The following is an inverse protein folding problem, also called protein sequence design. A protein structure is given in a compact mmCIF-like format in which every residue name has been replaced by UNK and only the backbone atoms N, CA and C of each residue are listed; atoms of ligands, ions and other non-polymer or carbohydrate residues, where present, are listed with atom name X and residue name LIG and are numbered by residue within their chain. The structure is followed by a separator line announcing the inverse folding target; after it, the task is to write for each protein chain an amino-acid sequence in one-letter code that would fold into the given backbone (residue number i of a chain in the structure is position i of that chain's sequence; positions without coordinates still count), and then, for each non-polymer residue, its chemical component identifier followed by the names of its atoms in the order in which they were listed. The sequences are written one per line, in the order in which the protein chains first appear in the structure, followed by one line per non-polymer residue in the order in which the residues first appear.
data_IF_468510060405
#
_entry.id   IF_468510060405
#
_cell.length_a   1.000
_cell.length_b   1.000
_cell.length_c   1.000
_cell.angle_alpha   90.00
_cell.angle_beta   90.00
_cell.angle_gamma   90.00
#
_symmetry.space_group_name_H-M   'P 1'
#
loop_
_entity.id
_entity.type
_entity.pdbx_description
1 polymer ?
#
# COMPACT_ATOMS: atom_id res chain seq x y z
N UNK A 1 -0.40 -2.31 -5.65
CA UNK A 1 -0.07 -2.02 -7.16
C UNK A 1 -1.28 -2.57 -7.64
N UNK A 2 -1.65 -1.95 -8.39
CA UNK A 2 -3.26 -2.07 -8.94
C UNK A 2 -2.88 -3.70 -10.16
N UNK A 3 -4.27 -4.17 -10.15
CA UNK A 3 -4.19 -5.32 -11.06
C UNK A 3 -4.18 -4.95 -12.43
N UNK A 4 -3.67 -5.83 -12.48
CA UNK A 4 -3.75 -5.67 -14.53
C UNK A 4 -4.95 -5.30 -15.33
N UNK A 5 -4.82 -4.41 -15.59
CA UNK A 5 -6.00 -3.74 -16.57
C UNK A 5 -6.97 -3.21 -15.41
N UNK A 6 -6.74 -2.92 -14.64
CA UNK A 6 -7.05 -1.82 -13.10
C UNK A 6 -7.04 -0.79 -13.41
N UNK A 7 -7.46 0.86 -13.14
CA UNK A 7 -7.26 2.02 -12.66
C UNK A 7 -7.51 2.42 -11.95
N UNK A 8 -6.99 3.45 -10.95
CA UNK A 8 -7.66 3.99 -9.63
C UNK A 8 -9.09 4.68 -10.57
N UNK A 9 -10.09 4.21 -9.65
CA UNK A 9 -11.00 5.62 -9.89
C UNK A 9 -12.19 6.08 -8.29
N UNK A 10 -12.03 7.42 -8.58
CA UNK A 10 -12.00 8.47 -7.41
C UNK A 10 -13.32 8.70 -8.04
N UNK A 11 -14.63 9.17 -7.05
CA UNK A 11 -15.68 10.00 -7.54
C UNK A 11 -15.82 11.36 -6.69
N UNK A 12 -16.54 11.76 -6.68
CA UNK A 12 -17.16 13.21 -6.31
C UNK A 12 -18.17 12.79 -5.15
N UNK A 13 -18.25 11.89 -4.74
CA UNK A 13 -19.46 11.26 -3.52
C UNK A 13 -18.37 10.53 -2.58
N UNK A 14 -17.11 10.42 -3.07
CA UNK A 14 -16.04 10.00 -1.34
C UNK A 14 -14.63 10.47 -1.97
N UNK A 15 -14.36 11.70 -1.63
CA UNK A 15 -13.28 11.86 -2.39
C UNK A 15 -11.98 11.22 -1.32
N UNK A 16 -12.48 10.86 -0.32
CA UNK A 16 -10.97 10.52 0.28
C UNK A 16 -10.67 8.73 -0.05
N UNK A 17 -11.58 8.57 -0.74
CA UNK A 17 -10.96 7.11 -1.08
C UNK A 17 -10.93 6.78 -2.96
N UNK A 18 -10.33 5.83 -3.13
CA UNK A 18 -10.48 5.13 -4.51
C UNK A 18 -10.76 4.42 -4.72
N UNK A 19 -11.13 3.39 -5.67
CA UNK A 19 -11.57 1.80 -6.30
C UNK A 19 -10.48 1.82 -7.11
N UNK A 20 -10.33 0.42 -7.08
CA UNK A 20 -9.47 -0.58 -8.23
C UNK A 20 -10.81 -0.54 -9.48
N UNK A 21 -10.77 -0.15 -10.61
CA UNK A 21 -12.19 -0.53 -11.56
C UNK A 21 -11.24 -0.43 -12.68
N UNK A 22 -12.13 -1.25 -13.29
CA UNK A 22 -12.02 -1.08 -15.13
C UNK A 22 -12.90 -0.98 -15.84
N UNK A 23 -12.82 -0.30 -17.05
CA UNK A 23 -14.00 0.60 -17.83
C UNK A 23 -14.63 -1.35 -18.19
N UNK A 24 -16.12 -1.59 -18.59
CA UNK A 24 -16.95 -2.45 -18.55
C UNK A 24 -18.20 -2.22 -19.80
N UNK A 25 -17.84 -2.41 -20.95
CA UNK A 25 -18.97 -2.17 -22.25
C UNK A 25 -18.99 -1.01 -22.88
N UNK A 26 -19.93 -0.82 -23.40
CA UNK A 26 -20.37 0.76 -24.65
C UNK A 26 -20.50 1.53 -23.88
N UNK A 27 -20.74 2.84 -23.97
CA UNK A 27 -21.29 3.89 -23.61
C UNK A 27 -22.52 4.51 -24.03
N UNK A 28 -23.53 4.02 -23.51
CA UNK A 28 -24.94 4.42 -23.38
C UNK A 28 -25.00 6.34 -23.86
N UNK A 29 -25.28 6.34 -24.78
CA UNK A 29 -25.68 8.05 -24.84
C UNK A 29 -27.01 8.26 -25.11
N UNK A 30 -27.50 8.89 -24.90
CA UNK A 30 -29.18 9.47 -24.48
C UNK A 30 -28.89 10.76 -24.88
N UNK A 31 -29.59 11.24 -26.50
CA UNK A 31 -29.71 12.69 -26.87
C UNK A 31 -30.38 12.86 -26.34
N UNK A 32 -31.04 14.16 -25.16
CA UNK A 32 -31.86 14.32 -24.94
C UNK A 32 -32.86 15.54 -25.30
N UNK A 33 -31.51 16.76 -25.82
CA UNK A 33 -31.64 17.84 -26.98
C UNK A 33 -30.84 18.00 -27.86
N UNK A 34 -31.07 18.67 -28.75
CA UNK A 34 -30.04 19.02 -29.84
C UNK A 34 -28.33 19.38 -29.37
N UNK A 35 -28.41 20.04 -28.20
CA UNK A 35 -27.41 20.61 -27.64
C UNK A 35 -27.28 19.65 -26.20
N UNK A 36 -27.47 19.22 -25.76
CA UNK A 36 -27.72 18.26 -24.36
C UNK A 36 -27.99 16.51 -24.39
N UNK A 37 -26.77 15.87 -23.91
CA UNK A 37 -26.70 14.40 -24.12
C UNK A 37 -26.77 13.95 -22.81
N UNK A 38 -27.16 12.75 -22.43
CA UNK A 38 -26.76 12.29 -20.80
C UNK A 38 -25.58 10.96 -21.65
N UNK A 39 -24.49 10.66 -21.11
CA UNK A 39 -23.65 9.08 -21.02
C UNK A 39 -23.56 8.41 -20.02
N UNK A 40 -24.20 6.86 -20.11
CA UNK A 40 -23.81 6.12 -18.38
C UNK A 40 -22.84 5.46 -19.24
N UNK A 41 -21.63 5.30 -18.55
CA UNK A 41 -20.27 4.71 -18.17
C UNK A 41 -20.29 3.66 -17.11
N UNK A 42 -20.48 2.43 -17.56
CA UNK A 42 -20.38 1.39 -16.54
C UNK A 42 -18.73 1.22 -15.86
N UNK A 43 -18.55 0.31 -14.79
CA UNK A 43 -17.17 0.25 -14.36
C UNK A 43 -17.83 -0.64 -13.34
N UNK A 44 -16.33 -2.01 -13.90
CA UNK A 44 -16.79 -2.98 -12.98
C UNK A 44 -15.51 -2.70 -11.67
N UNK A 45 -15.75 -2.73 -10.70
CA UNK A 45 -15.14 -2.15 -9.31
C UNK A 45 -14.58 -3.26 -8.26
N UNK A 46 -13.14 -3.28 -8.16
CA UNK A 46 -13.31 -3.94 -6.58
C UNK A 46 -13.79 -3.86 -5.69
N UNK A 47 -14.31 -4.63 -4.45
CA UNK A 47 -15.16 -4.11 -3.41
C UNK A 47 -14.68 -3.31 -2.45
N UNK A 48 -13.61 -2.84 -2.34
CA UNK A 48 -12.53 -2.96 -1.55
C UNK A 48 -12.17 -1.03 -2.27
N UNK A 49 -12.19 -0.56 -0.52
CA UNK A 49 -12.38 1.20 -1.05
C UNK A 49 -10.68 1.53 -0.60
N UNK A 50 -10.15 2.03 -1.03
CA UNK A 50 -8.84 2.66 -0.59
C UNK A 50 -8.59 3.81 -0.17
N UNK A 51 -8.09 4.11 1.23
CA UNK A 51 -8.08 5.71 1.44
C UNK A 51 -7.15 6.50 0.64
N UNK A 52 -7.39 7.76 0.74
CA UNK A 52 -5.88 8.02 0.05
C UNK A 52 -4.99 8.89 0.83
N UNK A 53 -5.32 8.89 1.95
CA UNK A 53 -4.15 8.77 3.15
C UNK A 53 -3.50 7.86 3.58
N UNK A 54 -3.70 6.82 3.15
CA UNK A 54 -3.39 5.53 3.54
C UNK A 54 -1.93 5.19 2.39
N UNK A 55 -2.34 6.01 1.57
CA UNK A 55 -0.92 6.05 0.22
C UNK A 55 0.24 6.99 0.16
N UNK A 56 0.17 7.62 1.32
CA UNK A 56 0.88 8.49 1.43
C UNK A 56 1.87 8.06 3.06
N UNK A 57 3.11 8.10 2.57
CA UNK A 57 4.48 7.36 3.33
C UNK A 57 4.58 7.84 4.66
N UNK A 58 4.66 6.87 5.98
CA UNK A 58 5.17 7.97 6.81
C UNK A 58 6.58 7.91 7.62
N UNK A 59 6.99 8.59 7.94
CA UNK A 59 8.25 8.51 7.90
C UNK A 59 8.89 8.31 9.35
N UNK A 60 9.80 7.37 9.58
CA UNK A 60 10.69 6.48 11.12
C UNK A 60 12.05 6.95 11.44
N UNK A 61 12.43 7.35 11.82
CA UNK A 61 13.94 7.89 12.14
C UNK A 61 14.63 7.15 13.34
N UNK A 62 13.36 6.36 13.98
CA UNK A 62 13.49 5.64 15.34
C UNK A 62 12.14 4.64 15.58
N UNK A 63 12.69 4.36 16.66
CA UNK A 63 11.11 3.43 16.92
C UNK A 63 9.91 4.49 17.23
N UNK A 64 8.88 4.12 17.03
CA UNK A 64 7.66 4.65 16.85
C UNK A 64 6.09 3.57 16.98
N UNK A 65 4.97 4.41 16.35
CA UNK A 65 3.78 3.26 16.55
C UNK A 65 3.64 4.14 15.59
N UNK A 66 2.23 3.74 14.87
CA UNK A 66 1.43 3.96 13.98
C UNK A 66 -0.45 3.49 14.18
N UNK A 67 -1.16 3.84 14.20
CA UNK A 67 -2.36 3.79 14.72
C UNK A 67 -3.12 3.69 13.10
N UNK A 68 -3.99 2.12 13.16
CA UNK A 68 -5.02 1.82 11.83
C UNK A 68 -6.20 1.97 12.83
N UNK A 69 -7.02 3.16 12.27
CA UNK A 69 -8.47 3.37 12.76
C UNK A 69 -9.33 3.05 11.97
N UNK A 70 -9.14 2.16 10.99
CA UNK A 70 -10.10 1.28 10.18
C UNK A 70 -9.82 -0.47 11.13
N UNK A 71 -11.77 -0.77 10.15
CA UNK A 71 -11.72 -2.08 10.84
C UNK A 71 -10.83 -3.33 10.28
N UNK A 72 -9.79 -3.33 9.05
CA UNK A 72 -9.34 -3.68 8.51
C UNK A 72 -7.29 -3.97 8.78
N UNK A 73 -7.58 -5.26 8.67
CA UNK A 73 -5.64 -5.35 8.73
C UNK A 73 -5.20 -4.93 7.07
N UNK A 74 -4.27 -3.84 7.36
CA UNK A 74 -3.66 -3.48 6.20
C UNK A 74 -1.78 -4.16 5.78
N UNK A 75 -1.63 -4.27 4.73
CA UNK A 75 -0.52 -4.88 4.12
C UNK A 75 0.42 -3.54 3.75
N UNK A 76 1.34 -3.15 4.72
CA UNK A 76 1.97 -2.11 4.26
C UNK A 76 3.42 -2.53 3.06
N UNK A 77 3.88 -0.98 2.56
CA UNK A 77 5.06 -1.19 2.18
C UNK A 77 5.77 -0.44 2.94
N UNK A 78 7.00 -0.81 2.87
CA UNK A 78 8.40 -0.42 3.82
C UNK A 78 9.47 0.18 3.10
N UNK A 79 9.86 1.11 2.65
CA UNK A 79 11.12 1.50 2.48
C UNK A 79 12.01 1.56 3.51
N UNK A 80 12.96 0.46 3.13
CA UNK A 80 14.34 0.30 4.65
C UNK A 80 15.13 1.52 3.42
N UNK A 81 15.75 2.08 4.80
CA UNK A 81 16.66 2.99 4.47
C UNK A 81 18.34 2.65 5.61
N UNK A 82 19.11 1.93 4.53
CA UNK A 82 20.44 1.91 5.60
C UNK A 82 21.44 1.15 4.77
N UNK A 83 22.05 0.76 5.96
CA UNK A 83 23.44 -0.25 5.08
C UNK A 83 23.76 -1.18 6.15
N UNK A 84 24.04 -2.58 5.57
CA UNK A 84 24.75 -3.53 6.41
C UNK A 84 23.27 -4.71 6.58
N UNK A 85 23.54 -4.92 7.83
CA UNK A 85 22.74 -6.00 8.89
C UNK A 85 21.77 -5.35 9.71
N UNK A 86 20.63 -5.43 9.78
CA UNK A 86 19.59 -5.17 10.60
C UNK A 86 18.13 -5.95 10.56
N UNK A 87 17.35 -5.39 11.55
CA UNK A 87 15.86 -5.93 11.77
C UNK A 87 14.44 -4.51 11.51
N UNK A 88 13.62 -5.40 10.97
CA UNK A 88 12.50 -4.29 10.95
C UNK A 88 11.22 -4.82 11.51
N UNK A 89 10.66 -4.54 12.94
CA UNK A 89 9.65 -5.28 13.26
C UNK A 89 8.38 -4.10 13.44
N UNK A 90 7.53 -4.70 12.91
CA UNK A 90 6.32 -4.03 12.41
C UNK A 90 4.77 -4.43 12.84
N UNK A 91 4.07 -3.91 13.98
CA UNK A 91 2.65 -4.79 14.24
C UNK A 91 2.93 -6.33 15.02
N UNK A 92 4.63 -6.64 15.40
CA UNK A 92 4.83 -7.30 16.15
C UNK A 92 5.61 -8.89 15.42
N UNK A 93 5.04 -8.24 14.16
CA UNK A 93 6.57 -8.77 12.97
C UNK A 93 7.41 -8.84 12.69
N UNK A 94 8.38 -9.55 12.66
CA UNK A 94 10.03 -9.15 12.56
C UNK A 94 10.20 -9.60 11.30
N UNK A 95 11.09 -8.60 10.57
CA UNK A 95 11.95 -8.89 9.46
C UNK A 95 13.45 -8.98 9.06
N UNK A 96 14.50 -10.02 9.67
CA UNK A 96 15.83 -10.03 9.47
C UNK A 96 16.50 -9.81 7.82
N UNK A 97 17.08 -8.35 8.35
CA UNK A 97 17.78 -8.07 6.84
C UNK A 97 19.12 -8.85 7.05
N UNK A 98 19.73 -9.76 6.28
CA UNK A 98 21.15 -9.71 6.57
C UNK A 98 22.18 -9.17 5.27
N UNK A 99 21.43 -8.40 4.55
CA UNK A 99 22.07 -7.16 3.55
C UNK A 99 21.36 -5.72 3.01
N UNK A 100 21.43 -5.12 3.14
CA UNK A 100 21.58 -3.75 2.59
C UNK A 100 22.37 -2.89 2.28
N UNK A 101 22.29 -2.70 1.04
CA UNK A 101 23.54 -2.37 0.19
C UNK A 101 23.07 -0.65 0.05
N UNK A 102 21.78 -0.43 -0.67
CA UNK A 102 21.49 1.23 -0.44
C UNK A 102 19.64 1.09 -0.43
N UNK A 103 19.54 0.88 0.29
CA UNK A 103 17.64 0.33 0.54
C UNK A 103 17.07 -1.10 0.26
N UNK A 104 16.22 -0.81 0.88
CA UNK A 104 14.83 -2.30 0.64
C UNK A 104 13.71 -1.70 0.12
N UNK A 105 12.77 -2.27 -0.37
CA UNK A 105 11.39 -2.30 -0.07
C UNK A 105 10.85 -3.62 0.26
N UNK A 106 10.14 -3.43 1.47
CA UNK A 106 9.34 -4.83 1.84
C UNK A 106 7.82 -4.52 1.18
N UNK A 107 7.22 -5.63 0.72
CA UNK A 107 5.86 -4.84 0.24
C UNK A 107 5.20 -6.42 0.86
N UNK A 108 4.53 -6.27 1.67
CA UNK A 108 3.99 -6.79 2.41
C UNK A 108 2.09 -7.46 1.69
N UNK A 109 2.32 -6.53 0.50
CA UNK A 109 1.00 -7.03 0.13
C UNK A 109 1.23 -8.40 -1.41
N UNK A 110 2.57 -8.19 -1.86
CA UNK A 110 3.47 -8.94 -2.85
C UNK A 110 4.00 -10.12 -2.14
N UNK A 111 4.59 -10.13 -0.56
CA UNK A 111 5.62 -10.36 0.35
C UNK A 111 6.77 -10.99 -0.41
N UNK A 112 7.07 -9.68 -0.90
CA UNK A 112 8.37 -9.59 -1.87
C UNK A 112 9.35 -8.55 -1.40
N UNK A 113 10.39 -8.57 -1.45
CA UNK A 113 11.81 -7.66 -0.94
C UNK A 113 12.49 -7.43 -2.56
N UNK A 114 12.39 -6.21 -2.82
CA UNK A 114 13.14 -5.87 -4.23
C UNK A 114 13.55 -4.11 -3.81
N UNK A 115 14.68 -4.18 -4.72
CA UNK A 115 14.65 -1.98 -5.05
C UNK A 115 15.10 -2.15 -6.53
N UNK A 116 14.26 -1.19 -7.14
CA UNK A 116 14.26 -1.22 -8.13
C UNK A 116 13.50 -2.53 -8.74
N UNK A 117 14.44 -2.97 -9.68
CA UNK A 117 13.68 -4.01 -10.93
C UNK A 117 14.73 -5.94 -10.08
N UNK A 118 15.74 -5.40 -9.06
CA UNK A 118 16.05 -6.25 -8.11
C UNK A 118 15.58 -7.36 -7.19
N UNK A 119 15.08 -8.49 -7.25
CA UNK A 119 14.79 -9.19 -6.02
C UNK A 119 16.07 -9.22 -5.11
N UNK A 120 15.10 -9.26 -3.68
CA UNK A 120 16.53 -9.21 -2.88
C UNK A 120 15.50 -10.11 -1.41
N UNK A 121 14.61 -11.02 -2.29
CA UNK A 121 14.01 -11.94 -1.00
C UNK A 121 14.79 -13.07 -0.65
N UNK A 122 16.41 -13.07 -1.18
CA UNK A 122 17.62 -13.69 -0.75
C UNK A 122 17.96 -13.13 0.47
N UNK A 123 18.06 -11.83 0.50
CA UNK A 123 18.64 -10.97 1.34
C UNK A 123 17.96 -10.71 3.00
N UNK A 124 16.54 -11.53 2.81
CA UNK A 124 15.88 -11.33 4.13
C UNK A 124 15.68 -12.90 4.72
N UNK A 125 14.85 -12.49 6.36
CA UNK A 125 14.34 -13.48 6.62
C UNK A 125 13.16 -13.17 7.96
N UNK A 126 12.37 -13.63 7.15
CA UNK A 126 10.65 -13.44 8.10
C UNK A 126 9.99 -14.94 8.05
N UNK A 127 9.42 -14.51 9.18
CA UNK A 127 8.20 -16.13 9.47
C UNK A 127 7.04 -15.43 8.77
N UNK A 128 6.68 -14.26 8.86
CA UNK A 128 5.63 -13.55 8.25
C UNK A 128 5.68 -12.08 7.65
N UNK A 129 5.56 -11.74 7.24
CA UNK A 129 5.47 -10.27 6.34
C UNK A 129 4.46 -9.39 6.91
N UNK A 130 5.32 -7.84 7.82
CA UNK A 130 4.73 -7.20 8.79
C UNK A 130 3.03 -6.68 7.96
N UNK A 131 2.34 -6.68 9.18
CA UNK A 131 0.70 -6.37 8.71
C UNK A 131 0.63 -5.11 10.06
N UNK A 132 -0.13 -4.31 9.31
CA UNK A 132 -0.89 -3.34 10.29
C UNK A 132 -2.56 -3.61 10.92
N UNK A 133 -2.63 -4.31 11.98
CA UNK A 133 -4.00 -4.53 12.33
C UNK A 133 -4.87 -3.31 13.12
N UNK A 134 -6.27 -3.17 12.73
CA UNK A 134 -6.75 -2.30 13.39
C UNK A 134 -5.78 -2.08 14.86
N UNK A 135 -6.13 -0.83 15.50
CA UNK A 135 -5.54 -0.41 16.64
C UNK A 135 -4.18 0.32 16.69
N UNK A 136 -3.35 0.31 17.55
CA UNK A 136 -2.08 0.51 17.58
C UNK A 136 -0.97 -0.75 17.17
N UNK A 137 -0.03 0.01 16.60
CA UNK A 137 1.48 -0.88 15.52
C UNK A 137 2.53 -0.23 16.25
N UNK A 138 3.05 -0.95 16.98
CA UNK A 138 4.33 -0.58 17.00
C UNK A 138 5.36 -0.37 16.04
N UNK A 139 6.41 0.15 15.75
CA UNK A 139 7.32 0.05 15.06
C UNK A 139 8.60 -0.12 15.68
N UNK A 140 9.57 -1.04 15.22
CA UNK A 140 11.06 -0.54 15.28
C UNK A 140 12.19 -1.09 14.29
N UNK A 141 13.25 -0.53 14.68
CA UNK A 141 14.38 -1.56 13.91
C UNK A 141 15.23 -1.40 14.33
N UNK A 142 16.06 -1.97 14.11
CA UNK A 142 17.86 -2.03 15.27
C UNK A 142 19.18 -1.99 13.58
N UNK A 143 19.98 -2.15 14.16
CA UNK A 143 21.68 -2.90 13.53
C UNK A 143 21.43 -1.73 12.44
N UNK A 144 21.98 -1.71 11.22
CA UNK A 144 22.41 -0.91 9.77
C UNK A 144 20.90 -0.18 9.28
N UNK A 145 19.67 -0.19 9.66
CA UNK A 145 19.02 0.61 9.81
C UNK A 145 18.50 2.13 10.01
N UNK A 146 18.78 3.03 9.45
CA UNK A 146 18.87 3.92 9.94
C UNK A 146 17.27 4.91 9.61
N UNK A 147 16.36 4.71 8.67
CA UNK A 147 14.83 5.11 8.34
C UNK A 147 14.36 4.20 7.67
N UNK A 148 12.85 4.32 8.10
CA UNK A 148 11.66 3.48 7.42
C UNK A 148 10.95 4.71 7.38
N UNK A 149 10.24 4.72 5.69
CA UNK A 149 9.38 5.18 5.25
C UNK A 149 7.73 3.80 4.84
N UNK A 150 6.84 4.21 5.58
CA UNK A 150 6.03 3.43 5.44
C UNK A 150 4.68 3.79 4.80
N UNK A 151 4.16 2.84 3.56
CA UNK A 151 2.89 3.30 2.93
C UNK A 151 1.75 2.50 3.79
N UNK A 152 1.06 2.44 4.34
CA UNK A 152 0.23 2.03 5.17
C UNK A 152 -0.79 0.87 4.62
N UNK A 153 -1.55 1.68 3.24
CA UNK A 153 -1.88 1.42 1.97
C UNK A 153 -3.70 0.55 2.72
N UNK A 154 -4.43 2.01 3.83
CA UNK A 154 -5.41 1.73 4.69
C UNK A 154 -6.68 1.16 3.63
N UNK A 155 -7.59 0.78 4.16
CA UNK A 155 -8.93 0.09 3.03
C UNK A 155 -10.04 -0.27 4.00
N UNK A 156 -11.02 -0.09 3.76
CA UNK A 156 -12.73 -0.12 4.10
C UNK A 156 -13.54 -1.14 3.30
N UNK A 157 -14.23 -1.84 3.53
CA UNK A 157 -15.65 -2.02 2.37
C UNK A 157 -16.27 -1.22 1.76
#
# INVERSE_FOLDING_TARGET
MAPEGYCKLIDSYDVNCFRYAYFQGPVNFENIFNNFGRATIEFNCQPCRFLIDGQNPVHFTGAGKMINSHGFAARPQITVTGSGKGTVTVGGRTVTLSKITSGMILDSLTQNAYLGSSNLNGDISAAEFPVLLPGESAISFTGGVTALDIVPRWWTL
#
